data_IF_820143793466
#
_entry.id   IF_820143793466
#
_cell.length_a   1.000
_cell.length_b   1.000
_cell.length_c   1.000
_cell.angle_alpha   90.00
_cell.angle_beta   90.00
_cell.angle_gamma   90.00
#
_symmetry.space_group_name_H-M   'P 1'
#
loop_
_entity.id
_entity.type
_entity.pdbx_description
1 polymer ?
#
# COMPACT_ATOMS: atom_id res chain seq x y z
N UNK A 1 22.56 -19.89 47.11
CA UNK A 1 21.62 -20.25 46.75
C UNK A 1 20.39 -19.53 45.89
N UNK A 2 19.96 -19.96 44.33
CA UNK A 2 18.70 -19.96 43.79
C UNK A 2 18.62 -18.21 43.10
N UNK A 3 19.28 -18.39 42.03
CA UNK A 3 19.41 -17.65 40.80
C UNK A 3 19.35 -18.88 39.02
N UNK A 4 18.82 -19.43 39.35
CA UNK A 4 18.78 -20.82 38.40
C UNK A 4 17.48 -21.20 37.81
N UNK A 5 16.31 -20.74 38.09
CA UNK A 5 15.12 -21.07 37.37
C UNK A 5 14.69 -20.31 36.38
N UNK A 6 14.40 -20.20 35.28
CA UNK A 6 13.37 -19.63 34.49
C UNK A 6 13.78 -19.21 32.95
N UNK A 7 14.79 -19.59 32.64
CA UNK A 7 14.86 -19.07 31.05
C UNK A 7 14.95 -20.16 30.02
N UNK A 8 14.56 -21.49 30.27
CA UNK A 8 14.09 -22.14 29.08
C UNK A 8 12.73 -22.34 28.88
N UNK A 9 11.96 -21.31 29.68
CA UNK A 9 10.71 -21.13 29.59
C UNK A 9 10.09 -20.28 28.15
N UNK A 10 11.00 -19.34 27.84
CA UNK A 10 10.57 -18.60 26.86
C UNK A 10 10.54 -19.01 25.19
N UNK A 11 10.39 -19.99 25.29
CA UNK A 11 10.61 -20.63 23.53
C UNK A 11 9.20 -20.99 23.52
N UNK A 12 8.38 -20.07 22.67
CA UNK A 12 7.01 -20.53 22.28
C UNK A 12 6.70 -21.88 21.77
N UNK A 13 5.37 -22.77 21.96
CA UNK A 13 5.10 -23.77 21.50
C UNK A 13 5.69 -24.08 20.44
N UNK A 14 5.08 -23.28 19.63
CA UNK A 14 4.79 -23.12 18.10
C UNK A 14 5.93 -22.38 17.55
N UNK A 15 7.19 -22.27 18.13
CA UNK A 15 8.24 -21.03 17.19
C UNK A 15 9.13 -21.74 16.37
N UNK A 16 9.44 -21.06 15.25
CA UNK A 16 10.80 -22.02 15.09
C UNK A 16 11.90 -20.50 15.43
N UNK A 17 12.86 -21.49 15.50
CA UNK A 17 14.35 -20.91 16.13
C UNK A 17 15.36 -20.58 14.85
N UNK A 18 15.43 -19.38 14.46
CA UNK A 18 16.37 -19.01 13.44
C UNK A 18 17.85 -18.48 13.54
N UNK A 19 18.88 -18.30 13.10
CA UNK A 19 20.15 -18.19 13.47
C UNK A 19 20.75 -18.37 14.97
N UNK A 20 20.41 -19.59 15.46
CA UNK A 20 21.11 -20.40 16.34
C UNK A 20 22.67 -20.54 16.54
N UNK A 21 23.27 -19.67 17.53
CA UNK A 21 24.47 -19.74 17.98
C UNK A 21 25.21 -20.39 19.06
N UNK A 22 26.25 -20.78 18.93
CA UNK A 22 26.84 -20.97 20.33
C UNK A 22 27.46 -19.84 21.18
N UNK A 23 26.95 -19.19 22.13
CA UNK A 23 28.01 -17.78 22.63
C UNK A 23 29.27 -18.10 23.47
N UNK A 24 28.95 -19.29 24.78
CA UNK A 24 30.05 -19.74 25.28
C UNK A 24 29.81 -21.04 25.76
N UNK A 25 30.76 -21.57 26.13
CA UNK A 25 30.39 -23.06 26.55
C UNK A 25 31.51 -23.60 27.41
N UNK A 26 31.41 -24.21 29.29
CA UNK A 26 32.61 -24.50 29.60
C UNK A 26 31.64 -26.13 30.00
N UNK A 27 33.45 -26.56 29.59
CA UNK A 27 33.80 -28.27 29.52
C UNK A 27 33.49 -28.49 30.65
N UNK A 28 33.92 -27.88 32.02
CA UNK A 28 34.40 -28.15 33.13
C UNK A 28 32.67 -28.37 34.34
N UNK A 29 31.91 -27.75 33.51
CA UNK A 29 30.43 -27.72 34.25
C UNK A 29 29.26 -28.00 33.38
N UNK A 30 29.88 -28.03 32.27
CA UNK A 30 28.90 -28.46 31.02
C UNK A 30 27.62 -27.30 30.50
N UNK A 31 28.25 -25.93 31.22
CA UNK A 31 27.27 -24.52 31.12
C UNK A 31 27.67 -24.46 29.15
N UNK A 32 26.27 -23.97 28.68
CA UNK A 32 25.98 -23.46 27.59
C UNK A 32 25.73 -22.29 27.28
N UNK A 33 25.85 -21.25 26.90
CA UNK A 33 24.66 -20.12 26.43
C UNK A 33 24.51 -20.01 24.85
N UNK A 34 23.56 -19.86 24.49
CA UNK A 34 22.95 -19.72 23.03
C UNK A 34 22.33 -18.39 22.60
N UNK A 35 22.44 -18.33 21.75
CA UNK A 35 21.72 -16.97 21.22
C UNK A 35 20.81 -17.52 19.72
N UNK A 36 19.65 -16.85 20.03
CA UNK A 36 19.30 -17.24 18.26
C UNK A 36 17.86 -16.27 18.75
N UNK A 37 17.38 -16.63 17.08
CA UNK A 37 16.03 -15.40 16.83
C UNK A 37 14.53 -16.30 17.20
N UNK A 38 13.86 -16.31 17.77
CA UNK A 38 12.69 -16.90 17.43
C UNK A 38 11.77 -15.98 16.84
N UNK A 39 10.78 -16.79 16.03
CA UNK A 39 9.66 -16.63 15.47
C UNK A 39 8.85 -17.14 15.18
N UNK A 40 7.09 -17.06 15.69
CA UNK A 40 6.07 -17.33 15.73
C UNK A 40 4.84 -17.08 15.34
N UNK A 41 4.08 -17.76 14.04
CA UNK A 41 3.33 -17.63 13.42
C UNK A 41 2.11 -17.00 14.19
N UNK A 42 1.85 -15.43 13.59
CA UNK A 42 0.73 -14.53 13.80
C UNK A 42 -0.30 -14.59 13.73
N UNK A 43 -1.84 -14.87 14.25
CA UNK A 43 -2.95 -15.13 13.78
C UNK A 43 -3.50 -13.64 14.98
N UNK A 44 -3.97 -12.87 14.53
CA UNK A 44 -4.61 -11.36 15.31
C UNK A 44 -6.23 -11.44 14.49
N UNK A 45 -7.34 -11.46 15.21
CA UNK A 45 -8.47 -10.91 14.95
C UNK A 45 -9.01 -9.53 15.45
N UNK A 46 -9.37 -8.55 14.93
CA UNK A 46 -9.71 -7.38 15.67
C UNK A 46 -9.89 -6.74 14.96
N UNK A 47 -11.24 -5.56 14.95
CA UNK A 47 -11.49 -4.42 14.13
C UNK A 47 -10.51 -3.65 13.82
N UNK A 48 -10.88 -3.05 12.60
CA UNK A 48 -10.26 -1.93 11.78
C UNK A 48 -9.53 -0.63 12.64
N UNK A 49 -10.04 -0.38 12.93
CA UNK A 49 -10.41 1.09 14.76
C UNK A 49 -9.49 0.91 15.29
N UNK A 50 -8.64 -0.67 16.11
CA UNK A 50 -8.02 -1.33 16.82
C UNK A 50 -6.50 -0.89 16.33
N UNK A 51 -6.24 -0.31 16.98
CA UNK A 51 -4.38 0.26 17.03
C UNK A 51 -3.80 -0.13 16.65
N UNK A 52 -3.43 -1.58 17.06
CA UNK A 52 -2.67 -2.74 16.99
C UNK A 52 -2.91 -3.12 15.67
N UNK A 53 -4.01 -3.47 14.96
CA UNK A 53 -4.53 -4.11 14.05
C UNK A 53 -4.19 -3.04 12.37
N UNK A 54 -4.71 -2.00 12.96
CA UNK A 54 -4.45 -0.84 12.15
C UNK A 54 -2.66 -0.46 11.70
N UNK A 55 -2.11 -0.74 12.69
CA UNK A 55 -0.52 -1.03 12.58
C UNK A 55 0.03 -1.73 12.34
N UNK A 56 -0.90 -2.78 11.99
CA UNK A 56 -0.11 -4.19 11.09
C UNK A 56 -0.77 -4.22 9.54
N UNK A 57 -2.24 -3.32 9.62
CA UNK A 57 -2.31 -3.14 7.88
C UNK A 57 -1.79 -2.23 7.28
N UNK A 58 -1.30 -1.02 8.18
CA UNK A 58 -0.27 -0.43 7.18
C UNK A 58 1.56 -0.96 7.31
N UNK A 59 1.70 -2.09 8.52
CA UNK A 59 2.88 -2.21 7.88
C UNK A 59 2.66 -3.51 6.82
N UNK A 60 1.62 -3.95 6.65
CA UNK A 60 1.11 -4.88 4.85
C UNK A 60 1.41 -4.32 4.01
N UNK A 61 1.24 -2.88 4.25
CA UNK A 61 1.58 -2.11 2.39
C UNK A 61 2.78 -1.84 2.45
N UNK A 62 3.95 -1.91 3.32
CA UNK A 62 5.27 -1.70 2.80
C UNK A 62 5.88 -2.88 2.83
N UNK A 63 5.16 -4.28 2.97
CA UNK A 63 5.61 -5.49 2.76
C UNK A 63 5.81 -5.45 1.00
N UNK A 64 7.48 -5.46 1.02
CA UNK A 64 8.27 -4.93 -0.34
C UNK A 64 8.24 -6.70 -1.03
N UNK A 65 8.18 -7.48 -0.57
CA UNK A 65 8.39 -8.98 -0.69
C UNK A 65 6.92 -10.02 -1.41
N UNK A 66 5.49 -9.24 -1.24
CA UNK A 66 4.11 -9.67 -1.36
C UNK A 66 3.51 -8.54 -1.61
N UNK A 67 3.23 -8.63 -3.17
CA UNK A 67 2.37 -7.93 -3.41
C UNK A 67 1.07 -8.03 -3.30
N UNK A 68 0.63 -9.35 -3.07
CA UNK A 68 -0.59 -9.55 -3.05
C UNK A 68 -1.24 -9.76 -1.26
N UNK A 69 -0.55 -9.27 -0.07
CA UNK A 69 -0.19 -8.80 0.90
C UNK A 69 -0.61 -7.57 0.69
N UNK A 70 0.35 -6.55 -0.23
CA UNK A 70 -0.37 -4.99 -0.38
C UNK A 70 -1.69 -4.87 -0.46
N UNK A 71 -1.92 -5.67 -1.72
CA UNK A 71 -3.27 -5.64 -2.13
C UNK A 71 -4.28 -5.82 -1.42
N UNK A 72 -4.14 -6.76 -0.63
CA UNK A 72 -5.37 -7.36 0.30
C UNK A 72 -5.24 -6.08 1.32
N UNK A 73 -4.22 -5.45 2.01
CA UNK A 73 -4.17 -4.30 2.77
C UNK A 73 -4.92 -2.92 2.24
N UNK A 74 -4.61 -2.55 1.17
CA UNK A 74 -5.33 -1.96 0.15
C UNK A 74 -6.83 -2.08 0.04
N UNK A 75 -7.56 -2.84 -0.06
CA UNK A 75 -8.87 -3.51 -0.35
C UNK A 75 -9.60 -3.60 0.92
N UNK A 76 -8.84 -3.67 2.41
CA UNK A 76 -9.54 -3.40 3.65
C UNK A 76 -9.20 -1.98 3.72
N UNK A 77 -8.03 -1.34 3.54
CA UNK A 77 -8.08 0.26 4.50
C UNK A 77 -9.58 0.91 2.92
N UNK A 78 -9.58 0.35 2.09
CA UNK A 78 -10.44 1.31 1.47
C UNK A 78 -11.62 0.93 1.52
N UNK A 79 -12.28 0.20 2.76
CA UNK A 79 -13.45 0.51 3.39
C UNK A 79 -14.05 1.78 4.35
N UNK A 80 -12.72 2.73 4.55
CA UNK A 80 -12.73 3.50 5.39
C UNK A 80 -12.12 4.71 4.91
N UNK A 81 -12.25 5.34 3.46
CA UNK A 81 -11.03 6.06 2.85
C UNK A 81 -10.96 7.57 3.75
N UNK A 82 -11.71 8.07 4.16
CA UNK A 82 -12.01 9.24 5.03
C UNK A 82 -11.07 9.04 6.08
N UNK A 83 -9.97 8.54 6.26
CA UNK A 83 -9.08 8.73 7.58
C UNK A 83 -8.01 8.98 7.06
N UNK A 84 -7.72 10.52 7.05
CA UNK A 84 -5.89 10.90 6.25
C UNK A 84 -4.98 10.13 6.30
N UNK A 85 -4.52 9.48 7.19
CA UNK A 85 -3.27 8.52 7.34
C UNK A 85 -3.61 7.75 5.75
N UNK A 86 -5.05 6.53 5.86
CA UNK A 86 -5.03 5.85 5.05
C UNK A 86 -5.70 6.48 3.54
N UNK A 87 -5.89 7.96 3.11
CA UNK A 87 -5.98 8.81 2.26
C UNK A 87 -4.53 7.99 1.40
N UNK A 88 -3.26 9.34 2.44
CA UNK A 88 -2.08 9.10 2.15
C UNK A 88 -1.44 7.80 1.79
N UNK A 89 -1.63 6.86 2.53
CA UNK A 89 -1.28 5.42 2.05
C UNK A 89 -1.83 5.09 1.05
N UNK A 90 -2.77 5.27 0.73
CA UNK A 90 -3.80 4.92 -0.69
C UNK A 90 -3.26 5.64 -2.03
N UNK A 91 -2.61 6.68 -1.65
CA UNK A 91 -2.13 7.50 -2.96
C UNK A 91 -0.71 7.48 -2.85
N UNK A 92 -0.14 6.55 -1.85
CA UNK A 92 1.29 6.27 -1.79
C UNK A 92 1.12 4.66 -3.02
N UNK A 93 0.63 4.03 -2.59
CA UNK A 93 0.01 2.92 -2.76
C UNK A 93 -0.36 3.24 -4.51
N UNK A 94 -0.90 4.12 -5.04
CA UNK A 94 -0.87 4.36 -6.13
C UNK A 94 0.09 5.11 -7.24
N UNK A 95 1.16 5.61 -6.26
CA UNK A 95 2.25 6.54 -6.94
C UNK A 95 3.52 5.61 -7.17
N UNK A 96 3.50 4.95 -6.34
CA UNK A 96 5.12 4.17 -5.83
C UNK A 96 5.30 2.75 -6.22
N UNK A 97 4.15 1.84 -5.99
CA UNK A 97 3.63 0.59 -5.74
C UNK A 97 4.52 -0.37 -6.93
N UNK A 98 5.36 -1.17 -7.05
CA UNK A 98 5.86 -1.58 -8.17
C UNK A 98 5.20 -2.60 -8.66
N UNK A 99 3.71 -2.95 -8.42
CA UNK A 99 2.72 -3.83 -9.10
C UNK A 99 1.34 -2.88 -9.57
N UNK A 100 1.40 -2.93 -10.61
CA UNK A 100 -0.09 -2.50 -11.60
C UNK A 100 -1.32 -2.84 -10.45
N UNK A 101 -1.24 -4.16 -10.68
CA UNK A 101 -2.47 -4.55 -9.53
C UNK A 101 -2.82 -4.17 -8.35
N UNK A 102 -1.63 -3.39 -7.45
CA UNK A 102 -2.10 -3.05 -6.45
C UNK A 102 -1.93 -1.39 -6.58
N UNK A 103 -1.84 -0.57 -7.57
CA UNK A 103 -1.35 0.33 -8.15
C UNK A 103 -2.96 1.09 -8.70
N UNK A 104 -3.55 0.03 -9.56
CA UNK A 104 -4.73 0.14 -9.76
C UNK A 104 -6.16 0.18 -8.91
N UNK A 105 -5.74 -0.77 -8.00
CA UNK A 105 -6.83 -1.25 -6.76
C UNK A 105 -6.52 0.09 -5.89
N UNK A 106 -5.47 1.00 -5.66
CA UNK A 106 -5.60 2.18 -5.27
C UNK A 106 -6.21 3.22 -5.81
N UNK A 107 -6.46 3.41 -7.05
CA UNK A 107 -7.15 3.99 -8.16
C UNK A 107 -8.19 4.18 -7.55
N UNK A 108 -8.82 2.52 -7.66
CA UNK A 108 -10.45 2.23 -7.37
C UNK A 108 -10.82 2.32 -5.70
N UNK A 109 -10.16 2.85 -5.23
CA UNK A 109 -10.37 2.78 -3.62
C UNK A 109 -10.68 4.79 -3.42
N UNK A 110 -9.77 5.13 -4.14
CA UNK A 110 -9.61 6.73 -4.45
C UNK A 110 -10.80 7.25 -5.18
N UNK A 111 -11.36 6.49 -6.31
CA UNK A 111 -11.92 7.24 -7.05
C UNK A 111 -13.62 8.21 -6.79
N UNK A 112 -14.22 7.42 -6.04
CA UNK A 112 -15.33 8.37 -5.04
C UNK A 112 -14.46 9.87 -4.28
N UNK A 113 -13.24 10.06 -4.08
CA UNK A 113 -12.67 11.00 -3.66
C UNK A 113 -11.93 11.97 -4.93
N UNK A 114 -12.13 12.13 -5.91
CA UNK A 114 -11.68 12.61 -7.02
C UNK A 114 -11.62 14.53 -7.00
N UNK A 115 -12.66 14.55 -5.95
CA UNK A 115 -12.68 16.36 -5.75
C UNK A 115 -11.92 16.83 -4.80
N UNK A 116 -11.33 15.79 -3.93
CA UNK A 116 -10.10 16.36 -2.62
C UNK A 116 -9.35 16.77 -3.63
N UNK A 117 -8.15 17.74 -3.00
CA UNK A 117 -7.70 18.32 -3.57
C UNK A 117 -6.11 17.45 -3.89
N UNK A 118 -6.09 16.79 -2.43
CA UNK A 118 -4.38 15.56 -2.58
C UNK A 118 -5.09 14.67 -3.36
N UNK A 119 -6.47 14.19 -3.56
CA UNK A 119 -6.69 12.85 -4.34
C UNK A 119 -7.05 12.98 -5.85
N UNK A 120 -7.07 14.57 -6.39
CA UNK A 120 -7.34 15.21 -7.33
C UNK A 120 -5.45 14.74 -8.17
N UNK A 121 -4.83 15.39 -7.36
CA UNK A 121 -3.02 15.77 -7.83
C UNK A 121 -2.70 14.42 -8.09
N UNK A 122 -2.90 13.32 -6.92
CA UNK A 122 -2.73 11.85 -6.94
C UNK A 122 -2.84 11.43 -8.89
N UNK A 123 -4.42 11.76 -9.09
CA UNK A 123 -4.92 10.92 -10.61
C UNK A 123 -3.74 11.98 -11.24
N UNK A 124 -3.91 13.34 -11.17
CA UNK A 124 -3.07 14.14 -12.14
C UNK A 124 -1.82 13.96 -12.28
N UNK A 125 -1.22 13.13 -11.33
CA UNK A 125 0.04 12.80 -11.11
C UNK A 125 0.36 10.89 -11.84
N UNK A 126 -0.24 10.10 -11.48
CA UNK A 126 -1.03 9.07 -12.13
C UNK A 126 -1.13 8.84 -13.43
N UNK A 127 -1.79 10.20 -14.25
CA UNK A 127 -2.18 10.04 -15.58
C UNK A 127 -1.04 10.68 -16.48
N UNK A 128 -0.19 11.38 -15.82
CA UNK A 128 1.47 11.78 -16.33
C UNK A 128 2.36 10.74 -16.30
N UNK A 129 2.13 9.90 -15.23
CA UNK A 129 3.92 9.24 -14.90
C UNK A 129 3.52 8.07 -14.92
N UNK A 130 2.64 7.38 -15.13
CA UNK A 130 2.07 6.18 -14.56
C UNK A 130 2.96 5.04 -16.19
N UNK A 131 3.41 3.77 -15.81
CA UNK A 131 3.92 3.42 -16.52
C UNK A 131 2.61 2.68 -17.78
N UNK A 132 1.90 2.28 -16.90
CA UNK A 132 0.63 1.04 -17.22
C UNK A 132 -0.37 2.10 -17.95
N UNK A 133 -0.25 2.10 -19.44
CA UNK A 133 -1.32 2.77 -19.88
C UNK A 133 -2.98 2.99 -19.52
N UNK A 134 -3.40 1.54 -19.43
CA UNK A 134 -4.76 1.05 -18.40
C UNK A 134 -5.24 2.09 -16.77
N UNK A 135 -4.15 2.30 -16.46
CA UNK A 135 -3.78 2.63 -15.37
C UNK A 135 -4.43 4.12 -15.33
N UNK A 136 -3.70 4.94 -16.65
CA UNK A 136 -3.51 6.25 -16.99
C UNK A 136 -4.62 6.24 -17.49
N UNK A 137 -5.62 5.70 -18.08
CA UNK A 137 -7.13 5.92 -18.69
C UNK A 137 -7.74 6.04 -17.70
N UNK A 138 -7.42 4.86 -16.43
CA UNK A 138 -8.70 4.83 -15.49
C UNK A 138 -8.75 5.95 -14.56
N UNK A 139 -7.42 6.70 -14.57
CA UNK A 139 -7.22 8.27 -14.25
C UNK A 139 -7.94 8.92 -14.54
N UNK A 140 -7.70 9.28 -15.87
CA UNK A 140 -8.55 10.30 -16.62
C UNK A 140 -10.03 9.85 -16.30
N UNK A 141 -11.07 8.69 -16.03
CA UNK A 141 -11.97 8.23 -16.04
C UNK A 141 -12.15 8.86 -14.74
N UNK A 142 -11.54 8.95 -13.36
CA UNK A 142 -11.99 9.36 -11.75
C UNK A 142 -11.91 10.54 -11.95
N UNK A 143 -11.06 11.41 -12.85
CA UNK A 143 -10.96 12.50 -12.70
C UNK A 143 -12.27 12.79 -13.55
N UNK A 144 -12.96 12.87 -14.66
CA UNK A 144 -13.71 13.27 -15.75
C UNK A 144 -15.21 12.97 -14.75
N UNK A 145 -15.32 12.14 -14.18
CA UNK A 145 -16.69 11.49 -13.86
C UNK A 145 -18.31 12.52 -12.91
N UNK A 146 -17.33 12.94 -12.28
CA UNK A 146 -17.91 13.77 -11.54
C UNK A 146 -17.69 15.31 -11.75
N UNK A 147 -17.13 15.74 -13.00
CA UNK A 147 -16.30 16.67 -13.27
C UNK A 147 -16.80 17.11 -14.75
N UNK A 148 -17.56 16.33 -15.41
CA UNK A 148 -17.84 16.36 -16.55
C UNK A 148 -17.94 17.48 -17.32
N UNK A 149 -18.26 18.89 -16.62
CA UNK A 149 -18.39 20.33 -17.49
C UNK A 149 -17.09 21.39 -16.76
N UNK A 150 -16.29 20.33 -16.22
CA UNK A 150 -15.02 21.50 -15.83
C UNK A 150 -14.09 21.85 -16.49
N UNK A 151 -14.37 22.76 -17.49
CA UNK A 151 -13.40 23.32 -18.48
C UNK A 151 -11.82 23.37 -18.54
N UNK A 152 -11.58 24.10 -16.95
CA UNK A 152 -10.30 24.04 -16.65
C UNK A 152 -9.32 22.95 -16.24
N UNK A 153 -10.10 21.89 -15.98
CA UNK A 153 -9.82 20.69 -15.70
C UNK A 153 -9.47 20.26 -17.12
N UNK A 154 -10.86 20.03 -17.72
CA UNK A 154 -10.46 19.19 -19.51
C UNK A 154 -9.33 20.02 -19.64
N UNK A 155 -8.84 21.23 -19.86
CA UNK A 155 -7.56 21.78 -20.39
C UNK A 155 -6.19 21.45 -19.81
N UNK A 156 -6.17 21.38 -18.53
CA UNK A 156 -5.25 20.31 -17.79
C UNK A 156 -4.66 19.08 -18.21
N UNK A 157 -5.99 18.22 -18.26
CA UNK A 157 -5.59 16.55 -18.91
C UNK A 157 -5.45 16.88 -20.33
N UNK A 158 -6.02 17.55 -21.40
CA UNK A 158 -5.37 17.58 -22.36
C UNK A 158 -4.02 18.31 -23.05
N UNK A 159 -3.49 19.15 -21.70
CA UNK A 159 -1.86 19.40 -21.43
C UNK A 159 -1.12 18.28 -21.15
N UNK A 160 -1.68 17.52 -20.29
CA UNK A 160 -0.94 16.49 -19.74
C UNK A 160 -1.15 15.46 -20.97
N UNK A 161 -2.34 14.60 -21.55
CA UNK A 161 -2.10 13.66 -22.70
C UNK A 161 -1.64 14.05 -23.64
N UNK A 162 -1.43 15.74 -24.44
CA UNK A 162 -1.08 15.93 -25.51
C UNK A 162 0.35 15.21 -26.16
N UNK A 163 0.81 14.73 -25.17
CA UNK A 163 1.85 14.17 -25.76
C UNK A 163 2.18 12.63 -25.28
N UNK A 164 1.24 12.20 -24.79
CA UNK A 164 1.27 10.36 -24.12
C UNK A 164 1.46 10.06 -25.67
N UNK A 165 2.72 8.53 -25.24
CA UNK A 165 2.80 8.02 -26.50
C UNK A 165 1.63 7.27 -27.19
N UNK A 166 0.50 6.56 -26.09
CA UNK A 166 -0.96 6.02 -25.99
C UNK A 166 -2.21 6.74 -26.65
N UNK A 167 -1.98 6.79 -28.57
CA UNK A 167 -2.75 7.80 -28.71
C UNK A 167 -4.45 7.22 -28.64
N UNK A 168 -4.75 6.48 -27.83
CA UNK A 168 -5.85 6.33 -26.61
C UNK A 168 -6.25 7.53 -25.91
N UNK A 169 -4.89 7.55 -24.75
CA UNK A 169 -5.48 8.58 -23.98
C UNK A 169 -5.26 9.80 -24.83
N UNK A 170 -4.41 10.06 -25.68
CA UNK A 170 -4.49 11.46 -26.27
C UNK A 170 -5.90 11.66 -26.76
N UNK A 171 -6.37 10.47 -27.47
CA UNK A 171 -8.13 10.78 -27.70
C UNK A 171 -9.33 11.13 -26.68
N UNK A 172 -8.94 10.28 -25.54
CA UNK A 172 -9.72 10.95 -24.50
C UNK A 172 -9.68 12.39 -23.79
N UNK A 173 -8.27 12.84 -23.86
CA UNK A 173 -8.49 14.23 -23.23
C UNK A 173 -8.76 14.96 -23.91
N UNK A 174 -8.57 14.91 -25.54
CA UNK A 174 -9.27 15.64 -26.32
C UNK A 174 -11.06 15.93 -26.15
N UNK A 175 -11.11 14.47 -26.30
CA UNK A 175 -13.06 14.47 -26.43
C UNK A 175 -13.26 15.27 -24.65
N UNK A 176 -12.86 15.15 -23.75
CA UNK A 176 -12.87 15.61 -22.51
C UNK A 176 -13.41 17.21 -22.81
N UNK A 177 -12.35 17.56 -23.46
CA UNK A 177 -12.27 19.17 -24.15
C UNK A 177 -13.73 19.55 -24.50
N UNK A 178 -13.93 18.51 -25.46
CA UNK A 178 -14.92 18.71 -26.50
C UNK A 178 -16.21 18.77 -25.61
N UNK A 179 -16.48 17.56 -25.07
CA UNK A 179 -17.75 17.42 -23.96
C UNK A 179 -17.92 18.45 -22.94
N UNK A 180 -16.71 18.80 -22.32
CA UNK A 180 -17.05 19.89 -21.45
C UNK A 180 -17.25 21.36 -21.82
N UNK A 181 -18.64 21.73 -21.73
CA UNK A 181 -18.96 22.42 -22.03
C UNK A 181 -20.00 23.45 -20.91
#
# INVERSE_FOLDING_TARGET
SAVQDNQISTIPRNGSISNLRIVSADPATGQVELAGEVSQPLRLQGQMEDATVRSLLFSALHDASNPGSRLRAVQVLASKPNDEPIEEALINALIYDDNAGVRMQALEALKQYANEQHVRAAFMHTLGNDDNAGIRVQAIEALTIKNSNDTELAKTIREVTEKDDNSFIRAKGLQFVETAK
#
